data_IF_812096492431
#
_entry.id   IF_812096492431
#
_cell.length_a   1.000
_cell.length_b   1.000
_cell.length_c   1.000
_cell.angle_alpha   90.00
_cell.angle_beta   90.00
_cell.angle_gamma   90.00
#
_symmetry.space_group_name_H-M   'P 1'
#
loop_
_entity.id
_entity.type
_entity.pdbx_description
1 polymer ?
#
# COMPACT_ATOMS: atom_id res chain seq x y z
N UNK A 1 5.06 5.54 -2.12
CA UNK A 1 4.71 5.27 -3.03
C UNK A 1 6.29 4.85 -3.97
N UNK A 2 7.05 6.18 -3.42
CA UNK A 2 8.68 5.96 -3.55
C UNK A 2 9.32 5.14 -3.04
N UNK A 3 9.33 4.89 -1.20
CA UNK A 3 9.79 3.59 -0.61
C UNK A 3 9.33 2.46 -1.01
N UNK A 4 8.16 2.04 -1.40
CA UNK A 4 7.43 0.88 -1.69
C UNK A 4 7.72 0.16 -3.20
N UNK A 5 8.18 1.27 -4.12
CA UNK A 5 9.02 1.38 -5.58
C UNK A 5 10.40 1.08 -5.16
N UNK A 6 11.22 1.46 -4.33
CA UNK A 6 12.53 1.07 -4.29
C UNK A 6 12.73 0.12 -3.49
N UNK A 7 11.65 -0.63 -2.89
CA UNK A 7 11.46 -1.81 -1.72
C UNK A 7 11.44 -3.23 -3.05
N UNK A 8 10.72 -2.77 -3.67
CA UNK A 8 10.33 -3.62 -4.85
C UNK A 8 11.16 -3.89 -5.82
N UNK A 9 11.25 -3.07 -6.20
CA UNK A 9 12.28 -3.00 -7.45
C UNK A 9 11.51 -2.67 -8.87
N UNK A 10 10.58 -1.82 -8.39
CA UNK A 10 9.31 -1.60 -9.40
C UNK A 10 9.33 -0.22 -9.90
N UNK A 11 8.76 0.21 -11.01
CA UNK A 11 9.01 1.47 -11.22
C UNK A 11 7.47 2.07 -10.71
N UNK A 12 7.20 3.54 -10.49
CA UNK A 12 6.38 4.13 -9.89
C UNK A 12 4.86 3.91 -10.21
N UNK A 13 4.84 3.88 -11.27
CA UNK A 13 3.33 3.66 -11.91
C UNK A 13 2.67 2.77 -11.91
N UNK A 14 3.58 1.27 -11.66
CA UNK A 14 3.28 -0.07 -11.09
C UNK A 14 2.73 -0.03 -10.08
N UNK A 15 3.53 0.42 -8.82
CA UNK A 15 3.64 0.68 -7.82
C UNK A 15 1.88 1.49 -7.40
N UNK A 16 2.04 1.72 -8.28
CA UNK A 16 0.67 3.18 -7.80
C UNK A 16 -0.50 2.58 -8.01
N UNK A 17 -0.82 1.73 -9.31
CA UNK A 17 -1.59 0.97 -9.60
C UNK A 17 -1.72 0.03 -9.14
N UNK A 18 -1.26 -0.95 -8.72
CA UNK A 18 -1.09 -2.57 -7.19
C UNK A 18 -1.98 -1.90 -5.71
N UNK A 19 -1.25 -0.39 -5.55
CA UNK A 19 -1.69 0.13 -4.28
C UNK A 19 -3.16 0.62 -4.42
N UNK A 20 -3.74 1.57 -5.41
CA UNK A 20 -4.48 1.51 -5.95
C UNK A 20 -5.84 -0.14 -5.74
N UNK A 21 -5.38 -0.56 -6.60
CA UNK A 21 -6.43 -2.24 -6.72
C UNK A 21 -6.53 -3.00 -5.33
N UNK A 22 -5.30 -2.78 -4.31
CA UNK A 22 -5.31 -3.64 -3.00
C UNK A 22 -6.00 -2.48 -2.32
N UNK A 23 -6.42 -0.72 -2.40
CA UNK A 23 -7.17 -0.37 -1.51
C UNK A 23 -8.81 -0.65 -1.68
N UNK A 24 -8.64 -0.46 -3.51
CA UNK A 24 -10.07 -0.68 -3.72
C UNK A 24 -10.75 -2.22 -3.50
N UNK A 25 -9.95 -3.38 -3.51
CA UNK A 25 -10.16 -4.19 -2.42
C UNK A 25 -9.56 -4.35 -1.38
N UNK A 26 -9.75 -3.63 -0.62
CA UNK A 26 -9.93 -3.64 1.25
C UNK A 26 -8.80 -4.52 1.81
N UNK A 27 -7.90 -4.17 1.01
CA UNK A 27 -6.57 -5.11 1.20
C UNK A 27 -5.28 -4.13 2.34
N UNK A 28 -5.68 -3.22 1.96
CA UNK A 28 -5.08 -1.69 2.35
C UNK A 28 -5.57 -1.06 2.99
N UNK A 29 -5.74 0.40 3.78
CA UNK A 29 -5.99 1.73 3.81
C UNK A 29 -4.70 2.22 3.75
N UNK A 30 -5.00 3.71 2.24
CA UNK A 30 -4.19 4.82 2.31
C UNK A 30 -4.86 6.05 3.27
N UNK A 31 -4.07 6.42 4.19
CA UNK A 31 -3.89 7.63 4.34
C UNK A 31 -2.89 8.49 4.47
N UNK A 32 -3.24 9.98 4.45
CA UNK A 32 -2.58 11.17 4.52
C UNK A 32 -1.88 11.34 5.55
N UNK A 33 -0.66 11.44 5.97
CA UNK A 33 0.44 11.79 7.01
C UNK A 33 0.24 13.04 7.30
N UNK A 34 -0.47 13.61 8.87
CA UNK A 34 -1.04 14.24 9.15
C UNK A 34 0.79 15.79 9.41
N UNK A 35 1.55 15.05 10.04
CA UNK A 35 2.75 16.08 10.10
C UNK A 35 3.53 16.84 8.71
N UNK A 36 3.48 15.42 7.50
CA UNK A 36 3.68 16.09 6.45
C UNK A 36 2.56 15.00 5.21
N UNK A 37 1.69 16.14 4.76
CA UNK A 37 1.20 15.98 4.04
C UNK A 37 1.78 15.11 2.52
N UNK A 38 3.06 15.09 2.28
CA UNK A 38 3.50 14.85 1.20
C UNK A 38 3.50 13.69 0.85
N UNK A 39 3.28 13.31 2.54
CA UNK A 39 3.14 11.78 2.28
C UNK A 39 1.99 10.97 2.36
N UNK A 40 2.47 9.40 1.87
CA UNK A 40 1.14 8.82 2.03
C UNK A 40 1.29 7.35 2.70
N UNK A 41 0.56 7.48 4.19
CA UNK A 41 0.76 6.06 4.91
C UNK A 41 0.03 5.20 4.42
N UNK A 42 0.83 3.20 4.54
CA UNK A 42 -0.10 2.41 3.60
C UNK A 42 -0.08 1.34 4.94
N UNK A 43 -1.25 1.03 5.19
CA UNK A 43 -1.47 0.17 6.49
C UNK A 43 -1.82 -1.14 5.46
N UNK A 44 -2.15 -2.18 6.14
CA UNK A 44 -2.90 -3.46 5.86
C UNK A 44 -3.92 -3.54 6.64
N UNK A 45 -5.18 -4.28 6.22
CA UNK A 45 -6.05 -5.08 7.10
C UNK A 45 -6.04 -5.84 7.50
N UNK A 46 -7.26 -6.37 8.47
CA UNK A 46 -7.26 -7.90 8.61
C UNK A 46 -7.31 -8.69 7.78
N UNK A 47 -8.08 -8.15 6.57
CA UNK A 47 -8.33 -9.06 4.97
C UNK A 47 -6.97 -9.35 4.78
N UNK A 48 -6.11 -8.82 4.52
CA UNK A 48 -4.86 -8.94 4.19
C UNK A 48 -3.85 -9.51 4.78
N UNK A 49 -4.28 -9.96 6.38
CA UNK A 49 -3.79 -10.73 7.31
C UNK A 49 -4.33 -11.98 7.19
N UNK A 50 -4.98 -11.97 7.18
CA UNK A 50 -5.93 -13.16 7.34
C UNK A 50 -5.56 -14.25 5.43
N UNK A 51 -4.93 -13.61 4.31
CA UNK A 51 -5.05 -14.35 3.80
C UNK A 51 -2.82 -14.51 3.87
N UNK A 52 -2.41 -13.81 4.59
CA UNK A 52 -1.44 -14.44 4.89
C UNK A 52 -0.62 -15.64 5.64
N UNK A 53 -1.93 -15.94 6.46
CA UNK A 53 -1.82 -17.33 7.55
C UNK A 53 -2.74 -18.11 6.70
N UNK A 54 -2.54 -18.44 5.75
CA UNK A 54 -3.29 -19.62 4.62
C UNK A 54 -1.98 -19.88 4.18
N UNK A 55 -1.02 -19.59 4.26
CA UNK A 55 0.27 -20.19 3.60
C UNK A 55 1.45 -21.15 4.76
#
# INVERSE_FOLDING_TARGET
>A
MYGVAQLGHFDKGTVTKGIQKLAEHGYIRVETDEADKRYRLLYTTEKAVNHRTAL
#
